data_IF_685398120436
#
_entry.id   IF_685398120436
#
_cell.length_a   1.000
_cell.length_b   1.000
_cell.length_c   1.000
_cell.angle_alpha   90.00
_cell.angle_beta   90.00
_cell.angle_gamma   90.00
#
_symmetry.space_group_name_H-M   'P 1'
#
loop_
_entity.id
_entity.type
_entity.pdbx_description
1 polymer ?
#
# COMPACT_ATOMS: atom_id res chain seq x y z
N UNK A 1 -21.71 16.26 -45.90
CA UNK A 1 -20.54 16.22 -44.78
C UNK A 1 -21.46 15.79 -43.73
N UNK A 2 -20.83 14.17 -42.99
CA UNK A 2 -21.84 13.54 -42.23
C UNK A 2 -21.54 14.47 -40.90
N UNK A 3 -22.63 14.23 -39.96
CA UNK A 3 -22.47 15.15 -38.54
C UNK A 3 -21.94 14.04 -37.60
N UNK A 4 -20.74 15.00 -37.02
CA UNK A 4 -20.24 13.67 -35.94
C UNK A 4 -20.65 13.63 -34.45
N UNK A 5 -21.49 12.96 -34.41
CA UNK A 5 -22.11 12.63 -32.94
C UNK A 5 -21.19 13.01 -31.74
N UNK A 6 -20.59 13.84 -31.25
CA UNK A 6 -20.25 14.35 -30.36
C UNK A 6 -21.36 13.65 -28.87
N UNK A 7 -21.49 12.60 -28.91
CA UNK A 7 -21.53 12.13 -27.58
C UNK A 7 -20.72 12.59 -26.12
N UNK A 8 -20.58 12.82 -24.93
CA UNK A 8 -20.13 13.12 -24.56
C UNK A 8 -18.95 11.78 -24.07
N UNK A 9 -17.76 11.84 -24.24
CA UNK A 9 -17.03 11.40 -24.02
C UNK A 9 -17.22 11.46 -21.94
N UNK A 10 -17.96 10.75 -21.42
CA UNK A 10 -18.10 10.42 -19.97
C UNK A 10 -16.84 9.50 -19.61
N UNK A 11 -15.19 9.95 -19.79
CA UNK A 11 -14.41 9.36 -18.91
C UNK A 11 -14.52 9.08 -17.78
N UNK A 12 -15.28 8.11 -17.54
CA UNK A 12 -14.97 7.31 -16.09
C UNK A 12 -13.52 7.51 -15.62
N UNK A 13 -13.07 8.65 -15.10
CA UNK A 13 -12.27 8.67 -14.26
C UNK A 13 -12.89 7.87 -13.00
N UNK A 14 -12.54 6.22 -13.21
CA UNK A 14 -11.99 5.40 -12.59
C UNK A 14 -10.86 6.21 -11.76
N UNK A 15 -11.69 6.79 -10.41
CA UNK A 15 -10.49 7.12 -9.25
C UNK A 15 -9.97 5.73 -8.66
N UNK A 16 -8.91 5.73 -9.34
CA UNK A 16 -7.83 4.54 -8.68
C UNK A 16 -7.38 5.39 -7.60
N UNK A 17 -8.21 3.98 -6.33
CA UNK A 17 -7.50 4.36 -5.33
C UNK A 17 -6.15 4.37 -5.29
N UNK A 18 -5.13 5.74 -4.99
CA UNK A 18 -3.69 5.64 -5.84
C UNK A 18 -3.20 5.03 -4.33
N UNK A 19 -3.55 3.36 -3.99
CA UNK A 19 -2.72 2.56 -2.90
C UNK A 19 -1.47 3.48 -3.03
N UNK A 20 -1.20 4.04 -1.97
CA UNK A 20 0.15 4.42 -1.77
C UNK A 20 0.77 3.50 -1.34
N UNK A 21 2.11 2.86 -1.71
CA UNK A 21 2.66 1.56 -1.95
C UNK A 21 3.79 2.05 -0.45
N UNK A 22 3.39 0.61 0.40
CA UNK A 22 4.10 0.82 1.58
C UNK A 22 5.69 0.44 1.32
N UNK A 23 6.44 0.78 2.32
CA UNK A 23 7.65 0.56 2.27
C UNK A 23 7.71 0.01 3.61
N UNK A 24 9.13 -1.27 3.01
CA UNK A 24 9.59 -1.67 4.08
C UNK A 24 11.46 -1.48 4.54
N UNK A 25 11.86 -0.98 6.07
CA UNK A 25 12.87 -0.91 6.58
C UNK A 25 13.10 -1.86 7.20
N UNK A 26 14.54 -2.04 6.97
CA UNK A 26 15.29 -3.17 8.44
C UNK A 26 16.13 -2.92 8.33
N UNK A 27 16.40 -2.70 9.82
CA UNK A 27 17.25 -1.97 10.75
C UNK A 27 18.31 -2.89 11.54
N UNK A 28 18.93 -2.66 12.44
CA UNK A 28 19.81 -3.22 13.86
C UNK A 28 18.38 -3.22 14.61
N UNK A 29 17.24 -2.37 15.17
CA UNK A 29 16.63 -2.17 15.95
C UNK A 29 15.28 -2.56 15.69
N UNK A 30 15.20 -3.52 14.40
CA UNK A 30 14.17 -3.73 14.00
C UNK A 30 13.28 -3.62 12.33
N UNK A 31 12.39 -4.33 12.35
CA UNK A 31 11.39 -4.32 10.76
C UNK A 31 10.41 -2.87 11.29
N UNK A 32 10.36 -2.13 10.10
CA UNK A 32 9.37 -0.78 9.80
C UNK A 32 8.36 -0.62 8.39
N UNK A 33 7.27 -0.43 8.89
CA UNK A 33 6.70 -0.47 7.42
C UNK A 33 5.73 0.92 7.66
N UNK A 34 5.89 1.64 6.42
CA UNK A 34 5.50 2.93 6.18
C UNK A 34 4.67 3.12 5.51
N UNK A 35 3.65 3.82 5.43
CA UNK A 35 2.89 4.20 4.40
C UNK A 35 2.74 5.74 4.18
N UNK A 36 2.36 6.29 3.62
CA UNK A 36 2.20 7.83 2.65
C UNK A 36 3.53 8.68 3.82
N UNK A 37 4.75 8.25 4.18
CA UNK A 37 5.67 8.78 5.06
C UNK A 37 5.52 8.30 6.60
N UNK A 38 4.20 7.78 7.11
CA UNK A 38 3.93 7.28 8.11
C UNK A 38 4.05 6.22 8.60
N UNK A 39 4.71 5.84 9.63
CA UNK A 39 5.00 4.24 10.16
C UNK A 39 3.96 4.08 11.17
N UNK A 40 3.59 2.34 9.98
CA UNK A 40 1.84 1.99 10.21
C UNK A 40 2.34 0.28 11.40
N UNK A 41 3.48 0.47 10.99
CA UNK A 41 4.06 -0.95 11.80
C UNK A 41 5.59 -0.79 12.44
N UNK A 42 5.62 -1.29 13.27
CA UNK A 42 7.03 -1.04 13.90
C UNK A 42 7.37 -2.51 14.98
N UNK A 43 7.98 -3.35 14.05
CA UNK A 43 8.46 -4.98 14.94
C UNK A 43 9.69 -4.59 15.68
N UNK A 44 10.47 -4.41 16.77
CA UNK A 44 11.36 -4.53 17.61
C UNK A 44 12.32 -5.78 17.29
N UNK A 45 14.09 -5.48 17.29
CA UNK A 45 14.48 -6.58 17.29
C UNK A 45 14.40 -7.91 18.37
N UNK A 46 14.42 -7.57 19.21
CA UNK A 46 13.98 -8.18 20.60
C UNK A 46 12.96 -8.38 20.42
N UNK A 47 11.69 -8.52 19.81
CA UNK A 47 10.60 -9.51 19.42
C UNK A 47 10.17 -10.62 19.67
N UNK A 48 9.39 -11.43 19.64
CA UNK A 48 9.61 -12.82 19.81
C UNK A 48 10.32 -13.62 17.96
N UNK A 49 10.38 -14.33 18.05
CA UNK A 49 11.12 -14.86 16.85
C UNK A 49 10.02 -15.19 16.07
N UNK A 50 10.05 -14.95 14.69
CA UNK A 50 8.90 -15.19 13.68
C UNK A 50 7.44 -14.18 13.56
N UNK A 51 7.97 -12.85 14.48
CA UNK A 51 6.51 -12.44 14.86
C UNK A 51 6.70 -11.03 13.64
N UNK A 52 7.62 -10.51 13.46
CA UNK A 52 7.75 -10.23 11.50
C UNK A 52 7.26 -10.39 10.80
N UNK A 53 7.88 -11.67 10.36
CA UNK A 53 6.91 -12.32 9.55
C UNK A 53 5.43 -13.22 9.73
N UNK A 54 5.10 -12.98 10.92
CA UNK A 54 3.19 -13.34 10.73
C UNK A 54 2.59 -12.17 10.72
N UNK A 55 3.56 -10.63 11.09
CA UNK A 55 2.71 -9.30 10.90
C UNK A 55 2.64 -8.57 9.11
N UNK A 56 3.92 -9.57 8.57
CA UNK A 56 4.12 -9.19 6.93
C UNK A 56 2.56 -10.39 6.34
N UNK A 57 2.79 -11.98 6.99
CA UNK A 57 1.44 -12.35 5.96
C UNK A 57 -0.25 -11.57 6.48
N UNK A 58 -0.02 -11.26 7.80
CA UNK A 58 -1.41 -10.67 7.96
C UNK A 58 -1.81 -9.77 7.23
N UNK A 59 -0.73 -8.20 7.31
CA UNK A 59 -0.63 -7.59 6.32
C UNK A 59 -1.04 -7.80 5.11
N UNK A 60 -0.29 -9.01 4.52
CA UNK A 60 -0.71 -9.37 2.91
C UNK A 60 -1.96 -9.85 2.93
N UNK A 61 -3.03 -10.83 3.48
CA UNK A 61 -3.49 -11.35 3.76
C UNK A 61 -4.79 -10.48 4.14
N UNK A 62 -4.80 -9.62 4.63
CA UNK A 62 -5.54 -8.59 4.98
C UNK A 62 -5.97 -7.40 4.18
N UNK A 63 -4.92 -6.94 3.54
CA UNK A 63 -5.54 -6.17 2.19
C UNK A 63 -6.10 -6.58 0.88
#
# INVERSE_FOLDING_TARGET
MPARCEGPQDLAEVAQPLATPATLGITKDGLTIWRAGQPILHVPCEAPPGIALRCLVAWHEGS
#
